data_IF_568226631012
#
_entry.id   IF_568226631012
#
_cell.length_a   1.000
_cell.length_b   1.000
_cell.length_c   1.000
_cell.angle_alpha   90.00
_cell.angle_beta   90.00
_cell.angle_gamma   90.00
#
_symmetry.space_group_name_H-M   'P 1'
#
loop_
_entity.id
_entity.type
_entity.pdbx_description
1 polymer ?
#
# COMPACT_ATOMS: atom_id res chain seq x y z
N UNK A 1 -23.10 12.92 18.48
CA UNK A 1 -22.06 12.67 17.36
C UNK A 1 -22.70 11.67 16.36
N UNK A 2 -23.51 12.06 15.16
CA UNK A 2 -23.87 11.13 14.15
C UNK A 2 -22.90 10.53 13.69
N UNK A 3 -22.37 9.13 13.99
CA UNK A 3 -21.56 8.24 13.18
C UNK A 3 -22.03 8.46 12.13
N UNK A 4 -20.99 9.03 11.30
CA UNK A 4 -20.97 9.11 9.62
C UNK A 4 -21.01 7.76 9.19
N UNK A 5 -22.16 7.51 8.66
CA UNK A 5 -21.91 5.74 7.60
C UNK A 5 -20.97 5.57 6.67
N UNK A 6 -20.06 5.16 7.19
CA UNK A 6 -19.08 4.73 5.88
C UNK A 6 -19.18 4.25 4.99
N UNK A 7 -19.24 4.39 3.55
CA UNK A 7 -20.20 3.35 2.86
C UNK A 7 -19.27 2.36 2.47
N UNK A 8 -20.03 1.42 1.96
CA UNK A 8 -19.36 0.17 1.88
C UNK A 8 -18.51 0.17 0.77
N UNK A 9 -17.28 -0.72 0.61
CA UNK A 9 -15.84 -0.71 0.27
C UNK A 9 -16.65 -1.24 -1.05
N UNK A 10 -15.30 -0.34 -2.24
CA UNK A 10 -15.89 -0.57 -3.74
C UNK A 10 -14.65 -1.44 -3.97
N UNK A 11 -14.87 -2.64 -4.22
CA UNK A 11 -13.97 -3.62 -5.17
C UNK A 11 -13.92 -3.55 -6.00
N UNK A 12 -12.68 -3.79 -6.98
CA UNK A 12 -12.78 -3.79 -8.34
C UNK A 12 -11.64 -5.32 -8.60
N UNK A 13 -12.19 -5.80 -9.79
CA UNK A 13 -11.44 -6.94 -10.01
C UNK A 13 -10.74 -6.79 -11.09
N UNK A 14 -9.39 -6.95 -11.17
CA UNK A 14 -8.91 -6.98 -12.55
C UNK A 14 -7.98 -5.74 -12.47
N UNK A 15 -7.18 -4.96 -13.58
CA UNK A 15 -5.78 -4.32 -13.61
C UNK A 15 -6.67 -2.89 -13.52
N UNK A 16 -5.65 -2.37 -12.39
CA UNK A 16 -5.62 -0.88 -12.01
C UNK A 16 -5.82 0.10 -13.30
N UNK A 17 -5.50 -0.45 -14.26
CA UNK A 17 -4.87 0.60 -15.43
C UNK A 17 -6.79 0.86 -15.82
N UNK A 18 -7.07 -0.07 -15.83
CA UNK A 18 -8.76 0.11 -16.65
C UNK A 18 -9.34 0.68 -15.55
N UNK A 19 -9.65 0.03 -14.09
CA UNK A 19 -10.29 0.72 -12.89
C UNK A 19 -10.06 1.96 -12.91
N UNK A 20 -8.75 2.28 -13.07
CA UNK A 20 -8.48 4.20 -12.32
C UNK A 20 -9.28 5.20 -13.36
N UNK A 21 -9.24 4.62 -14.62
CA UNK A 21 -9.79 5.28 -15.90
C UNK A 21 -11.14 5.99 -15.68
N UNK A 22 -11.91 4.90 -14.53
CA UNK A 22 -13.24 5.17 -14.33
C UNK A 22 -13.47 6.13 -13.39
N UNK A 23 -12.20 6.56 -12.56
CA UNK A 23 -12.29 7.34 -11.61
C UNK A 23 -12.07 8.43 -12.11
N UNK A 24 -13.07 9.12 -11.25
CA UNK A 24 -12.97 11.01 -11.86
C UNK A 24 -11.86 12.07 -11.41
N UNK A 25 -11.44 12.56 -12.11
CA UNK A 25 -10.08 13.51 -11.60
C UNK A 25 -10.59 14.02 -10.14
N UNK A 26 -9.30 14.10 -8.97
CA UNK A 26 -9.67 15.10 -8.00
C UNK A 26 -11.21 14.59 -7.27
N UNK A 27 -11.14 13.36 -6.47
CA UNK A 27 -11.87 12.31 -6.28
C UNK A 27 -11.79 11.89 -5.02
N UNK A 28 -10.25 11.28 -5.03
CA UNK A 28 -9.62 10.39 -3.88
C UNK A 28 -8.98 10.94 -2.97
N UNK A 29 -9.45 11.51 -1.69
CA UNK A 29 -8.67 11.67 -0.36
C UNK A 29 -7.28 11.71 -0.22
N UNK A 30 -7.04 10.20 -0.35
CA UNK A 30 -5.63 9.62 0.20
C UNK A 30 -5.46 8.48 -0.87
N UNK A 31 -4.30 8.02 -1.51
CA UNK A 31 -4.06 6.97 -2.20
C UNK A 31 -2.66 6.17 -0.75
N UNK A 32 -2.82 4.99 -0.67
CA UNK A 32 -2.62 4.07 0.69
C UNK A 32 -2.02 2.52 -0.34
N UNK A 33 -1.08 2.18 -0.72
CA UNK A 33 -0.73 1.53 -1.85
C UNK A 33 0.42 0.25 -1.33
N UNK A 34 0.65 -0.50 -1.99
CA UNK A 34 1.93 -1.64 -1.96
C UNK A 34 2.52 -2.15 -3.31
N UNK A 35 2.74 -1.59 -4.23
CA UNK A 35 2.60 -1.78 -5.71
C UNK A 35 3.64 -2.98 -5.71
N UNK A 36 4.29 -4.14 -6.47
CA UNK A 36 5.26 -4.75 -7.38
C UNK A 36 6.35 -4.09 -6.40
N UNK A 37 7.57 -4.84 -6.33
CA UNK A 37 8.64 -3.87 -6.02
C UNK A 37 9.94 -3.89 -7.02
N UNK A 38 9.46 -4.70 -7.92
CA UNK A 38 10.38 -5.28 -8.98
C UNK A 38 11.67 -5.85 -8.61
N UNK A 39 11.26 -6.66 -7.27
CA UNK A 39 12.62 -7.36 -7.20
C UNK A 39 12.67 -9.01 -7.54
N UNK A 40 11.47 -9.20 -8.29
CA UNK A 40 11.46 -10.87 -8.85
C UNK A 40 11.76 -11.52 -7.09
N UNK A 41 10.90 -11.46 -6.32
CA UNK A 41 10.88 -11.96 -4.98
C UNK A 41 10.41 -13.26 -5.18
N UNK A 42 11.58 -14.23 -4.62
CA UNK A 42 11.42 -15.60 -4.64
C UNK A 42 11.91 -15.96 -3.33
N UNK A 43 10.63 -16.38 -2.65
CA UNK A 43 10.67 -17.32 -1.18
C UNK A 43 11.27 -18.58 -1.49
N UNK A 44 12.52 -18.83 -1.39
CA UNK A 44 13.50 -20.19 -1.55
C UNK A 44 13.68 -20.68 -0.36
N UNK A 45 12.63 -20.54 1.21
CA UNK A 45 12.71 -20.83 2.36
C UNK A 45 11.44 -22.12 2.44
N UNK A 46 10.16 -22.00 1.60
CA UNK A 46 9.64 -23.44 1.42
C UNK A 46 10.43 -24.46 0.63
N UNK A 47 10.31 -25.51 1.43
CA UNK A 47 10.34 -26.74 0.73
C UNK A 47 9.02 -27.57 -0.36
N UNK A 48 7.85 -27.17 0.25
CA UNK A 48 6.40 -27.53 -0.82
C UNK A 48 6.60 -25.61 -1.73
N UNK A 49 7.33 -26.21 -3.58
CA UNK A 49 7.00 -25.03 -4.44
C UNK A 49 5.23 -25.02 -4.99
N UNK A 50 4.71 -25.64 -4.54
CA UNK A 50 3.50 -25.59 -4.65
C UNK A 50 2.05 -24.73 -3.63
N UNK A 51 2.88 -23.82 -2.66
CA UNK A 51 2.52 -23.52 -1.75
C UNK A 51 1.88 -22.14 -2.00
N UNK A 52 0.69 -22.12 -2.30
CA UNK A 52 0.37 -20.25 -2.42
C UNK A 52 1.01 -18.83 -2.99
N UNK A 53 1.82 -19.14 -1.63
CA UNK A 53 3.07 -17.74 -1.21
C UNK A 53 4.53 -18.04 -2.03
N UNK A 54 4.03 -19.36 -2.40
CA UNK A 54 5.40 -19.23 -3.55
C UNK A 54 5.51 -19.00 -5.36
N UNK A 55 3.78 -18.31 -5.15
CA UNK A 55 3.74 -17.94 -6.97
C UNK A 55 4.27 -16.11 -6.83
N UNK A 56 4.75 -16.32 -8.28
CA UNK A 56 5.71 -14.94 -8.87
C UNK A 56 4.36 -13.98 -8.44
N UNK A 57 4.44 -12.65 -7.82
CA UNK A 57 3.68 -11.66 -8.27
C UNK A 57 3.47 -11.11 -9.78
N UNK A 58 2.47 -11.17 -9.66
CA UNK A 58 2.46 -10.51 -11.53
C UNK A 58 2.66 -8.96 -11.61
N UNK A 59 3.86 -8.41 -12.01
CA UNK A 59 4.36 -7.45 -12.40
C UNK A 59 5.33 -7.14 -11.33
N UNK A 60 6.04 -7.76 -10.43
CA UNK A 60 6.83 -7.86 -10.03
C UNK A 60 8.57 -7.90 -10.50
N UNK A 61 8.55 -7.77 -11.77
CA UNK A 61 10.09 -7.97 -12.33
C UNK A 61 10.84 -6.41 -12.28
N UNK A 62 9.94 -5.35 -12.83
CA UNK A 62 10.30 -4.04 -12.26
C UNK A 62 9.34 -3.16 -11.82
N UNK A 63 9.37 -1.73 -11.74
CA UNK A 63 8.42 -0.92 -11.52
C UNK A 63 7.15 -0.43 -12.21
N UNK A 64 7.71 -0.87 -13.54
CA UNK A 64 6.79 -0.51 -14.41
C UNK A 64 4.86 -0.14 -14.54
N UNK A 65 4.90 -1.10 -13.17
CA UNK A 65 3.12 -0.91 -12.47
C UNK A 65 3.07 0.35 -11.79
N UNK A 66 4.26 0.59 -11.29
CA UNK A 66 4.09 1.98 -10.21
C UNK A 66 4.31 3.34 -11.75
N UNK A 67 5.47 3.07 -12.42
CA UNK A 67 5.49 4.49 -13.63
C UNK A 67 4.17 4.69 -14.09
N UNK A 68 3.19 3.20 -14.25
CA UNK A 68 1.93 3.24 -15.19
C UNK A 68 0.51 4.19 -13.57
N UNK A 69 0.78 3.65 -12.80
CA UNK A 69 0.32 3.94 -11.53
C UNK A 69 0.19 5.60 -11.30
N UNK A 70 1.36 6.27 -11.43
CA UNK A 70 2.06 7.32 -10.49
C UNK A 70 1.12 8.65 -11.05
N UNK A 71 1.00 8.57 -12.60
CA UNK A 71 0.18 9.86 -13.20
C UNK A 71 -1.05 9.34 -13.65
N UNK A 72 -1.70 8.50 -12.94
CA UNK A 72 -3.28 8.51 -12.35
C UNK A 72 -3.38 8.60 -11.24
N UNK A 73 -2.38 8.18 -10.43
CA UNK A 73 -2.89 8.83 -8.58
C UNK A 73 -3.03 9.85 -8.65
N UNK A 74 -1.53 10.82 -9.48
CA UNK A 74 -1.85 12.13 -9.65
C UNK A 74 -2.98 12.74 -10.00
N UNK A 75 -3.64 11.73 -10.91
CA UNK A 75 -5.12 12.46 -11.59
C UNK A 75 -6.41 12.55 -10.94
N UNK A 76 -6.22 11.70 -10.06
CA UNK A 76 -7.46 11.25 -9.19
C UNK A 76 -7.53 11.92 -7.70
N UNK A 77 -6.30 12.41 -7.45
CA UNK A 77 -6.14 12.86 -6.09
C UNK A 77 -6.45 14.42 -5.88
N UNK A 78 -7.70 15.00 -5.18
CA UNK A 78 -7.93 16.11 -4.67
C UNK A 78 -6.50 16.98 -4.34
N UNK A 79 -6.60 18.02 -4.48
CA UNK A 79 -5.56 19.21 -4.08
C UNK A 79 -5.43 19.09 -2.64
N UNK A 80 -4.02 19.42 -2.33
CA UNK A 80 -3.92 19.31 -0.98
C UNK A 80 -3.84 17.65 -0.55
N UNK A 81 -3.73 16.55 -1.04
CA UNK A 81 -3.69 15.53 -0.61
C UNK A 81 -2.80 14.73 -0.95
N UNK A 82 -2.42 13.27 -0.42
CA UNK A 82 -1.64 12.32 -0.08
C UNK A 82 -1.32 11.39 -1.02
N UNK A 83 -0.58 10.93 -1.34
CA UNK A 83 -0.13 9.25 -1.85
C UNK A 83 1.23 9.00 -0.95
N UNK A 84 0.81 7.45 0.06
CA UNK A 84 1.60 6.60 0.17
C UNK A 84 1.77 5.52 0.00
N UNK A 85 3.39 5.25 -0.55
CA UNK A 85 3.50 3.83 -1.18
C UNK A 85 4.80 3.28 -0.47
N UNK A 86 4.43 2.04 -0.41
CA UNK A 86 5.36 0.90 0.05
C UNK A 86 6.32 0.51 -0.94
N UNK A 87 7.74 0.77 -0.31
CA UNK A 87 8.79 0.21 -0.98
C UNK A 87 10.04 -0.40 -0.43
N UNK A 88 10.65 -1.27 -1.29
CA UNK A 88 12.17 -2.39 -0.86
C UNK A 88 12.86 -1.06 -1.06
N UNK A 89 14.27 -1.62 -0.49
CA UNK A 89 14.92 -0.06 0.04
C UNK A 89 15.93 -0.08 -1.83
N UNK A 90 16.49 -1.35 -1.82
CA UNK A 90 16.80 -1.83 -3.46
C UNK A 90 15.84 -0.69 -4.63
N UNK A 91 15.00 -0.67 -4.63
CA UNK A 91 14.22 0.20 -5.59
C UNK A 91 13.85 2.08 -5.39
N UNK A 92 13.98 1.85 -3.69
CA UNK A 92 13.65 3.13 -3.54
C UNK A 92 13.91 4.47 -4.26
N UNK A 93 15.35 4.87 -4.48
CA UNK A 93 15.46 5.83 -5.66
C UNK A 93 15.01 5.69 -7.21
N UNK A 94 14.90 4.80 -7.52
CA UNK A 94 13.92 4.36 -8.80
C UNK A 94 12.11 5.31 -9.00
N UNK A 95 11.73 4.62 -7.47
CA UNK A 95 10.30 4.89 -6.74
C UNK A 95 10.17 6.00 -7.16
N UNK A 96 11.43 7.03 -6.31
CA UNK A 96 11.15 8.46 -6.13
C UNK A 96 10.91 9.07 -7.34
N UNK A 97 12.27 9.11 -8.23
CA UNK A 97 12.32 9.58 -9.68
C UNK A 97 11.02 9.36 -10.38
N UNK A 98 9.81 8.25 -10.02
CA UNK A 98 8.88 7.89 -10.68
C UNK A 98 7.84 8.76 -9.90
N UNK A 99 7.87 8.97 -9.18
CA UNK A 99 6.98 9.82 -8.02
C UNK A 99 7.15 11.15 -8.59
N UNK A 100 8.17 11.72 -8.72
CA UNK A 100 8.46 13.06 -9.26
C UNK A 100 8.02 13.04 -10.42
N UNK A 101 8.77 12.59 -10.75
CA UNK A 101 8.04 12.35 -12.91
C UNK A 101 6.60 13.03 -13.01
N UNK A 102 5.65 11.86 -12.17
CA UNK A 102 4.23 12.23 -12.20
C UNK A 102 3.69 13.56 -11.69
N UNK A 103 4.71 14.46 -10.88
CA UNK A 103 4.31 15.45 -10.48
C UNK A 103 4.22 15.55 -8.88
N UNK A 104 4.37 14.58 -8.31
CA UNK A 104 4.37 14.77 -6.75
C UNK A 104 5.86 15.24 -6.19
N UNK A 105 5.84 15.53 -4.80
CA UNK A 105 7.08 16.25 -4.22
C UNK A 105 6.79 14.92 -3.27
N UNK A 106 8.30 14.43 -3.21
CA UNK A 106 8.22 13.32 -2.06
C UNK A 106 9.17 13.85 -0.93
N UNK A 107 7.93 14.04 0.22
CA UNK A 107 8.07 14.84 1.44
C UNK A 107 9.03 14.10 2.36
N UNK A 108 8.61 12.73 2.83
CA UNK A 108 9.04 12.10 3.50
C UNK A 108 9.53 10.65 3.27
N UNK A 109 10.64 9.84 4.09
CA UNK A 109 10.70 7.99 3.57
C UNK A 109 10.68 7.87 4.95
N UNK A 110 9.03 7.43 5.30
CA UNK A 110 8.97 7.04 6.49
C UNK A 110 9.61 5.44 6.52
N UNK A 111 9.90 4.89 7.56
CA UNK A 111 11.00 3.84 8.08
C UNK A 111 9.93 2.99 8.61
N UNK A 112 9.36 2.23 8.22
CA UNK A 112 8.65 0.59 8.98
C UNK A 112 9.35 0.06 9.78
N UNK A 113 9.64 0.06 10.89
CA UNK A 113 11.05 -0.69 11.69
C UNK A 113 9.74 -2.17 11.72
N UNK A 114 10.14 -3.20 11.50
CA UNK A 114 9.45 -4.52 11.79
C UNK A 114 9.83 -5.02 13.00
N UNK A 115 11.08 -4.76 14.06
CA UNK A 115 11.40 -5.20 15.29
C UNK A 115 11.92 -6.26 14.82
N UNK A 116 11.91 -7.06 14.22
CA UNK A 116 12.79 -7.91 13.83
C UNK A 116 13.60 -8.35 12.70
N UNK A 117 14.52 -8.71 12.01
CA UNK A 117 15.44 -9.03 10.63
C UNK A 117 14.67 -9.92 10.04
N UNK A 118 14.85 -10.05 9.19
CA UNK A 118 14.73 -11.41 7.95
C UNK A 118 16.15 -12.42 7.87
N UNK A 119 16.26 -14.00 7.65
CA UNK A 119 17.73 -14.41 7.50
C UNK A 119 18.33 -13.82 6.35
N UNK A 120 18.00 -13.87 5.43
CA UNK A 120 18.20 -13.16 4.30
C UNK A 120 19.77 -14.38 3.91
N UNK A 121 21.14 -13.50 3.09
CA UNK A 121 22.33 -14.12 3.36
C UNK A 121 22.86 -13.56 4.67
N UNK A 122 22.92 -14.75 5.02
CA UNK A 122 24.14 -14.93 6.61
C UNK A 122 25.35 -14.86 6.80
N UNK A 123 26.28 -14.13 4.98
CA UNK A 123 27.91 -14.54 5.29
C UNK A 123 27.75 -13.10 4.91
N UNK A 124 27.51 -11.75 3.97
CA UNK A 124 27.54 -11.50 3.14
C UNK A 124 26.59 -9.69 3.47
N UNK A 125 25.18 -10.25 4.09
CA UNK A 125 24.70 -8.82 3.95
C UNK A 125 24.13 -9.30 5.81
N UNK A 126 23.88 -7.88 5.89
CA UNK A 126 23.08 -7.50 7.58
C UNK A 126 21.54 -8.01 6.98
N UNK A 127 20.44 -8.73 8.06
CA UNK A 127 19.36 -8.86 8.09
C UNK A 127 18.32 -7.71 8.03
N UNK A 128 17.87 -7.52 6.41
CA UNK A 128 16.56 -6.83 6.66
C UNK A 128 15.84 -6.59 7.60
N UNK A 129 15.25 -4.99 8.28
CA UNK A 129 14.42 -5.51 9.30
C UNK A 129 13.46 -4.12 8.99
N UNK A 130 13.45 -3.53 7.66
CA UNK A 130 12.66 -2.31 7.40
C UNK A 130 12.23 -2.15 6.03
N UNK A 131 11.03 -1.83 5.85
CA UNK A 131 10.51 -1.43 4.42
C UNK A 131 10.55 0.36 4.53
N UNK A 132 10.41 0.87 3.79
CA UNK A 132 9.90 2.24 3.26
C UNK A 132 8.77 2.39 3.20
N UNK A 133 8.05 3.19 3.87
CA UNK A 133 7.12 3.84 3.60
C UNK A 133 6.99 5.17 2.54
N UNK A 134 6.82 5.95 1.46
CA UNK A 134 7.38 6.95 0.61
C UNK A 134 5.81 7.33 1.16
N UNK A 135 5.93 8.71 1.49
CA UNK A 135 5.01 9.83 1.67
C UNK A 135 5.14 11.10 0.34
N UNK A 136 3.92 10.94 -0.08
CA UNK A 136 4.72 12.03 -1.52
C UNK A 136 3.00 13.14 -1.59
N UNK A 137 3.50 13.95 -1.81
CA UNK A 137 2.38 15.35 -1.62
C UNK A 137 1.85 15.73 -2.90
N UNK A 138 0.75 15.96 -3.20
CA UNK A 138 0.47 17.13 -3.79
C UNK A 138 -0.83 17.84 -3.38
N UNK A 139 0.21 19.55 -3.79
CA UNK A 139 -0.04 20.15 -3.09
C UNK A 139 0.70 20.30 -1.57
N UNK A 140 0.07 20.98 -0.94
CA UNK A 140 0.35 20.86 0.93
C UNK A 140 -0.85 19.81 1.75
N UNK A 141 -0.44 18.95 1.58
CA UNK A 141 -1.81 17.82 2.63
C UNK A 141 -0.78 18.43 3.82
N UNK A 142 -2.47 18.53 5.03
CA UNK A 142 -2.03 18.84 6.29
C UNK A 142 -2.15 17.11 6.89
N UNK A 143 -1.09 17.26 7.89
CA UNK A 143 -1.08 16.18 9.01
C UNK A 143 -1.97 16.16 10.00
N UNK A 144 -3.11 15.17 9.85
CA UNK A 144 -3.69 15.28 11.20
C UNK A 144 -3.23 14.53 12.54
N UNK A 145 -3.81 15.29 13.45
CA UNK A 145 -3.53 14.71 14.81
C UNK A 145 -2.58 14.54 15.15
N UNK A 146 -1.62 13.85 15.80
CA UNK A 146 0.04 13.68 15.82
C UNK A 146 0.51 13.73 15.06
N UNK A 147 2.12 14.61 15.38
CA UNK A 147 2.95 14.93 14.40
C UNK A 147 3.85 13.49 14.85
N UNK A 148 4.00 12.35 14.04
CA UNK A 148 4.99 10.92 14.47
C UNK A 148 6.41 11.46 14.03
N UNK A 149 7.51 11.28 14.35
CA UNK A 149 8.50 10.68 14.06
C UNK A 149 8.32 10.10 12.48
N UNK A 150 9.32 9.86 11.83
CA UNK A 150 9.57 8.95 10.60
C UNK A 150 9.94 7.81 10.74
N UNK A 151 10.12 7.15 11.75
CA UNK A 151 10.24 5.86 12.20
C UNK A 151 9.55 5.15 13.03
N UNK A 152 8.67 4.46 12.14
CA UNK A 152 7.30 3.61 13.07
C UNK A 152 7.50 2.06 12.76
N UNK A 153 7.50 1.72 14.38
CA UNK A 153 8.03 0.39 14.52
C UNK A 153 6.25 0.17 15.22
N UNK A 154 6.23 -1.18 14.71
CA UNK A 154 4.72 -2.25 14.07
C UNK A 154 5.64 -3.50 13.74
N UNK A 155 5.14 -4.26 14.27
CA UNK A 155 5.31 -6.20 14.19
C UNK A 155 4.76 -6.66 12.77
N UNK A 156 5.35 -7.30 12.09
CA UNK A 156 4.73 -7.64 10.94
C UNK A 156 3.69 -8.76 11.24
N UNK A 157 2.55 -9.38 10.52
CA UNK A 157 1.97 -10.27 10.71
C UNK A 157 2.41 -11.23 11.20
N UNK A 158 1.90 -12.32 11.90
CA UNK A 158 2.65 -13.45 12.44
C UNK A 158 2.17 -14.35 10.92
N UNK A 159 3.25 -15.01 10.69
CA UNK A 159 3.12 -16.02 9.71
C UNK A 159 1.84 -16.83 9.59
N UNK A 160 1.13 -17.59 10.79
CA UNK A 160 0.39 -18.49 11.20
C UNK A 160 -1.05 -17.79 10.66
N UNK A 161 -1.15 -15.80 10.47
CA UNK A 161 -2.14 -15.62 10.11
C UNK A 161 -2.35 -14.36 8.89
N UNK A 162 -1.26 -14.75 8.15
CA UNK A 162 -0.48 -13.84 7.03
C UNK A 162 -1.94 -14.86 5.96
N UNK A 163 -2.47 -14.06 5.27
CA UNK A 163 -3.80 -13.89 4.05
C UNK A 163 -2.69 -13.52 3.25
N UNK A 164 -1.66 -13.15 3.06
CA UNK A 164 -1.26 -12.30 1.67
C UNK A 164 0.30 -12.59 2.06
N UNK A 165 1.37 -13.16 1.37
CA UNK A 165 2.70 -13.33 1.27
C UNK A 165 3.37 -11.55 2.11
N UNK A 166 2.94 -10.36 1.13
CA UNK A 166 3.30 -9.47 1.60
C UNK A 166 2.57 -8.65 2.82
N UNK A 167 1.56 -9.18 3.07
CA UNK A 167 0.53 -8.48 4.36
C UNK A 167 1.08 -7.13 5.09
N UNK A 168 0.49 -5.92 4.99
CA UNK A 168 0.85 -5.51 5.99
C UNK A 168 0.30 -4.96 7.33
N UNK A 169 0.71 -4.76 8.66
CA UNK A 169 0.27 -4.72 9.80
C UNK A 169 -1.16 -3.81 9.39
N UNK A 170 -2.10 -3.94 10.11
CA UNK A 170 -3.50 -3.10 10.02
C UNK A 170 -3.37 -2.02 10.67
N UNK A 171 -2.52 -1.37 12.01
CA UNK A 171 -2.45 -0.69 12.93
C UNK A 171 -1.39 0.52 12.06
N UNK A 172 -0.34 -0.30 11.54
CA UNK A 172 0.63 0.51 10.40
C UNK A 172 -0.17 1.12 9.38
N UNK A 173 -1.32 0.66 8.51
CA UNK A 173 -2.01 1.73 8.13
C UNK A 173 -2.64 2.53 8.52
N UNK A 174 -3.54 2.30 9.57
CA UNK A 174 -4.49 2.87 10.07
C UNK A 174 -3.77 4.32 10.66
N UNK A 175 -2.14 4.20 11.35
CA UNK A 175 -1.22 5.59 11.30
C UNK A 175 -1.21 6.35 9.72
N UNK A 176 -0.93 5.89 8.95
CA UNK A 176 -0.94 6.40 7.63
C UNK A 176 -2.41 6.84 7.17
N UNK A 177 -3.40 6.39 7.14
CA UNK A 177 -5.23 6.19 7.02
C UNK A 177 -5.19 8.07 7.91
N UNK A 178 -5.54 7.99 8.99
CA UNK A 178 -5.35 9.01 10.28
C UNK A 178 -4.58 9.69 10.30
N UNK A 179 -3.17 9.96 9.62
CA UNK A 179 -2.41 10.95 9.64
C UNK A 179 -2.39 11.95 8.25
N UNK A 180 -3.36 11.72 7.57
CA UNK A 180 -3.03 12.10 5.80
C UNK A 180 -4.82 12.02 4.73
N UNK A 181 -5.52 11.84 5.83
CA UNK A 181 -7.03 11.72 5.67
C UNK A 181 -7.83 12.08 6.57
N UNK A 182 -9.04 12.35 6.40
CA UNK A 182 -10.08 12.80 7.01
C UNK A 182 -11.25 11.54 7.47
N UNK A 183 -12.37 11.48 8.16
CA UNK A 183 -13.08 10.66 8.40
C UNK A 183 -14.33 11.15 7.10
N UNK A 184 -14.56 9.98 6.38
CA UNK A 184 -15.28 9.96 5.21
C UNK A 184 -14.54 10.23 4.31
N UNK A 185 -13.48 10.46 4.04
CA UNK A 185 -12.74 10.97 2.65
C UNK A 185 -12.67 9.42 1.95
N UNK A 186 -12.51 8.95 0.60
CA UNK A 186 -12.43 8.03 0.01
C UNK A 186 -10.87 7.51 0.07
N UNK A 187 -10.07 6.45 0.28
CA UNK A 187 -8.69 5.71 0.28
C UNK A 187 -8.81 4.94 -0.73
N UNK A 188 -8.00 5.38 -2.18
CA UNK A 188 -7.70 4.28 -2.71
C UNK A 188 -6.67 3.65 -2.93
N UNK A 189 -6.26 2.09 -3.14
CA UNK A 189 -5.58 1.51 -2.99
C UNK A 189 -5.57 0.66 -4.60
N UNK A 190 -4.24 1.04 -5.47
CA UNK A 190 -4.39 0.42 -6.83
C UNK A 190 -3.75 -1.49 -7.06
N UNK A 191 -3.49 -1.90 -5.69
CA UNK A 191 -2.96 -3.06 -5.21
C UNK A 191 -3.40 -3.61 -4.44
N UNK A 192 -4.60 -4.03 -3.92
CA UNK A 192 -4.88 -3.82 -2.68
C UNK A 192 -4.81 -5.27 -1.76
N UNK A 193 -4.48 -6.36 -2.54
CA UNK A 193 -4.19 -7.50 -2.54
C UNK A 193 -4.87 -8.25 -1.35
N UNK A 194 -4.71 -8.75 -0.27
CA UNK A 194 -5.48 -8.86 0.39
C UNK A 194 -6.46 -8.18 1.38
N UNK A 195 -6.74 -6.92 0.91
CA UNK A 195 -7.43 -6.02 1.71
C UNK A 195 -7.11 -5.40 2.64
N UNK A 196 -5.69 -4.81 3.84
CA UNK A 196 -5.46 -5.03 4.45
C UNK A 196 -5.33 -3.29 4.69
N UNK A 197 -5.72 -2.61 3.63
CA UNK A 197 -5.90 -0.99 3.47
C UNK A 197 -7.46 -0.68 3.51
N UNK A 198 -8.29 -1.48 3.12
CA UNK A 198 -9.62 -1.66 3.48
C UNK A 198 -9.75 -1.72 4.44
N UNK A 199 -9.28 -2.46 5.49
CA UNK A 199 -9.65 -3.21 7.00
C UNK A 199 -9.11 -2.25 7.59
N UNK A 200 -7.65 -0.88 7.27
CA UNK A 200 -7.63 -0.20 8.14
C UNK A 200 -8.60 1.22 8.11
N UNK A 201 -9.22 1.44 7.01
CA UNK A 201 -10.21 2.45 6.17
C UNK A 201 -11.26 2.32 7.14
N UNK A 202 -11.89 1.07 7.17
CA UNK A 202 -13.16 1.03 8.04
C UNK A 202 -12.86 1.13 9.42
N UNK A 203 -11.94 0.70 10.05
CA UNK A 203 -11.83 1.05 11.54
C UNK A 203 -11.27 2.86 11.50
N UNK A 204 -11.22 3.04 11.30
CA UNK A 204 -10.77 4.67 10.80
C UNK A 204 -11.66 5.86 10.11
N UNK A 205 -13.10 4.77 9.88
CA UNK A 205 -14.10 5.77 9.31
C UNK A 205 -13.48 6.27 7.67
N UNK A 206 -12.78 5.41 7.29
CA UNK A 206 -12.54 6.31 5.68
C UNK A 206 -13.55 5.16 4.84
N UNK A 207 -13.81 6.27 3.86
CA UNK A 207 -14.57 4.93 2.75
C UNK A 207 -13.03 4.18 1.59
N UNK A 208 -13.44 3.11 1.54
CA UNK A 208 -12.34 2.61 0.73
C UNK A 208 -12.55 2.22 -0.98
N UNK A 209 -11.96 2.21 -1.67
CA UNK A 209 -11.72 1.83 -3.04
C UNK A 209 -10.59 1.09 -3.25
N UNK A 210 -10.59 -0.52 -3.78
CA UNK A 210 -9.67 -1.14 -3.95
C UNK A 210 -9.55 -1.70 -5.11
N UNK A 211 -8.55 -1.77 -5.96
CA UNK A 211 -8.23 -2.92 -7.31
C UNK A 211 -6.94 -3.82 -6.72
N UNK A 212 -7.55 -5.22 -7.50
CA UNK A 212 -6.82 -6.82 -7.66
C UNK A 212 -6.99 -7.59 -8.74
N UNK A 213 -5.86 -7.76 -9.33
CA UNK A 213 -5.55 -8.51 -10.26
C UNK A 213 -5.95 -10.03 -10.35
N UNK A 214 -5.94 -10.03 -9.42
CA UNK A 214 -5.73 -11.45 -9.03
C UNK A 214 -6.56 -12.42 -8.40
N UNK A 215 -7.83 -12.36 -8.76
CA UNK A 215 -8.70 -13.71 -8.44
C UNK A 215 -8.86 -14.09 -7.00
N UNK A 216 -7.70 -14.75 -6.62
CA UNK A 216 -7.60 -15.25 -5.31
C UNK A 216 -7.44 -14.30 -4.38
N UNK A 217 -6.47 -13.49 -4.64
CA UNK A 217 -6.43 -11.91 -3.59
C UNK A 217 -7.31 -11.36 -3.82
N UNK A 218 -8.17 -11.61 -4.74
CA UNK A 218 -9.30 -10.66 -4.91
C UNK A 218 -10.12 -11.11 -3.94
N UNK A 219 -10.81 -12.33 -4.21
CA UNK A 219 -11.90 -12.94 -3.13
C UNK A 219 -11.41 -13.45 -1.11
N UNK A 220 -10.16 -13.03 -1.34
CA UNK A 220 -9.54 -12.81 0.23
C UNK A 220 -10.28 -11.38 0.65
N UNK A 221 -9.96 -10.60 -0.24
CA UNK A 221 -10.52 -8.81 0.61
C UNK A 221 -11.86 -8.54 0.26
N UNK A 222 -12.60 -9.17 -0.50
CA UNK A 222 -14.04 -9.48 -0.12
C UNK A 222 -14.38 -9.80 0.72
N UNK A 223 -13.99 -11.26 1.25
CA UNK A 223 -14.52 -11.93 2.52
C UNK A 223 -14.00 -11.28 3.55
N UNK A 224 -12.78 -10.29 3.54
CA UNK A 224 -12.56 -9.80 4.77
C UNK A 224 -13.34 -8.45 4.86
N UNK A 225 -13.84 -7.39 3.71
CA UNK A 225 -13.99 -6.34 3.63
C UNK A 225 -15.50 -6.36 3.61
N UNK A 226 -16.22 -7.45 3.32
CA UNK A 226 -17.80 -8.03 2.94
C UNK A 226 -18.49 -8.66 4.30
N UNK A 227 -17.37 -9.45 4.97
CA UNK A 227 -18.01 -10.25 5.37
C UNK A 227 -18.36 -9.73 7.23
#
# INVERSE_FOLDING_TARGET
MDSVKTPPPRLIAGDFEHAMLRIPSRSIGMVLTDPPYGIAYKTGMRKDRHHRFCREIEGDRDLSALERAAPEMMRVLMPDSAACVFMAQETLAQAERIMRSAGFEVVNRIVWDKGAHTMGDLTHAFGKRYEVLLYCAKGRPRIRGRRWPDVWRFPRVPQNRLQHQNEKPVELLERAVESLSDPGDMVLDPFMGSGSTGEACARCGRAFMGCEIDPYYYGVAEARLMG
#
